data_IF_481389128037
#
_entry.id   IF_481389128037
#
_cell.length_a   1.000
_cell.length_b   1.000
_cell.length_c   1.000
_cell.angle_alpha   90.00
_cell.angle_beta   90.00
_cell.angle_gamma   90.00
#
_symmetry.space_group_name_H-M   'P 1'
#
loop_
_entity.id
_entity.type
_entity.pdbx_description
1 polymer ?
#
# COMPACT_ATOMS: atom_id res chain seq x y z
N UNK A 1 29.52 7.97 -13.29
CA UNK A 1 27.75 7.81 -12.26
C UNK A 1 27.78 8.51 -11.15
N UNK A 2 27.36 9.90 -11.78
CA UNK A 2 27.07 10.58 -10.92
C UNK A 2 27.04 10.15 -8.99
N UNK A 3 27.23 10.93 -8.09
CA UNK A 3 27.01 10.83 -6.85
C UNK A 3 25.53 9.85 -6.36
N UNK A 4 26.15 8.51 -6.11
CA UNK A 4 24.65 7.56 -5.87
C UNK A 4 23.37 7.89 -5.07
N UNK A 5 23.79 8.98 -4.29
CA UNK A 5 22.54 9.59 -3.46
C UNK A 5 21.80 10.67 -4.64
N UNK A 6 22.11 11.11 -5.31
CA UNK A 6 21.84 11.90 -6.31
C UNK A 6 21.01 11.28 -7.26
N UNK A 7 21.57 9.91 -7.44
CA UNK A 7 20.78 8.47 -8.58
C UNK A 7 19.89 8.40 -7.70
N UNK A 8 19.72 7.83 -6.23
CA UNK A 8 18.74 7.22 -6.14
C UNK A 8 17.54 8.67 -5.66
N UNK A 9 17.60 9.66 -5.98
CA UNK A 9 16.60 10.52 -5.49
C UNK A 9 16.38 11.02 -7.13
N UNK A 10 16.69 10.85 -7.89
CA UNK A 10 16.76 11.09 -9.37
C UNK A 10 15.33 9.46 -9.91
N UNK A 11 15.86 8.71 -9.24
CA UNK A 11 15.30 7.06 -9.79
C UNK A 11 14.06 7.52 -9.15
N UNK A 12 13.63 7.64 -7.90
CA UNK A 12 12.37 7.83 -7.02
C UNK A 12 11.54 8.88 -7.77
N UNK A 13 12.35 10.57 -8.39
CA UNK A 13 10.83 10.78 -9.09
C UNK A 13 10.52 10.26 -10.14
N UNK A 14 11.50 9.60 -10.97
CA UNK A 14 11.01 8.86 -12.55
C UNK A 14 9.97 8.05 -11.83
N UNK A 15 10.18 7.46 -10.79
CA UNK A 15 8.75 6.47 -10.29
C UNK A 15 7.73 7.13 -10.13
N UNK A 16 7.62 8.01 -9.28
CA UNK A 16 6.84 9.10 -9.72
C UNK A 16 5.89 9.73 -10.33
N UNK A 17 6.62 9.66 -11.60
CA UNK A 17 6.74 10.64 -13.03
C UNK A 17 5.98 9.02 -13.81
N UNK A 18 6.15 7.82 -13.22
CA UNK A 18 5.09 6.48 -14.36
C UNK A 18 6.54 6.09 -14.90
N UNK A 19 8.20 6.93 -14.67
CA UNK A 19 9.01 6.46 -15.58
C UNK A 19 9.56 5.31 -15.59
N UNK A 20 8.38 3.77 -14.84
CA UNK A 20 9.15 2.82 -14.38
C UNK A 20 10.37 2.28 -15.54
N UNK A 21 10.47 2.12 -16.31
CA UNK A 21 12.05 1.77 -17.09
C UNK A 21 13.14 1.87 -17.11
N UNK A 22 13.26 2.91 -17.29
CA UNK A 22 14.20 4.38 -16.54
C UNK A 22 14.82 4.02 -15.51
N UNK A 23 13.54 4.35 -14.51
CA UNK A 23 13.87 3.87 -13.11
C UNK A 23 14.47 2.11 -12.84
N UNK A 24 13.68 1.27 -13.31
CA UNK A 24 14.50 -0.02 -13.68
C UNK A 24 15.90 -0.36 -13.89
N UNK A 25 16.44 0.42 -15.12
CA UNK A 25 17.94 0.54 -14.95
C UNK A 25 18.44 0.84 -14.18
N UNK A 26 18.13 2.66 -13.77
CA UNK A 26 19.09 3.04 -12.77
C UNK A 26 18.98 2.28 -11.68
N UNK A 27 18.40 1.79 -11.19
CA UNK A 27 18.01 0.89 -10.03
C UNK A 27 18.95 -0.38 -10.04
N UNK A 28 18.93 -1.14 -11.37
CA UNK A 28 20.08 -2.26 -11.70
C UNK A 28 21.39 -1.64 -11.69
N UNK A 29 21.85 -0.24 -12.33
CA UNK A 29 22.89 -0.04 -12.38
C UNK A 29 23.36 0.45 -11.27
N UNK A 30 22.77 0.91 -10.08
CA UNK A 30 23.06 1.74 -8.77
C UNK A 30 23.02 0.71 -7.96
N UNK A 31 22.78 -0.52 -7.66
CA UNK A 31 22.98 -1.23 -7.00
C UNK A 31 23.73 -2.65 -7.54
N UNK A 32 24.26 -2.65 -8.60
CA UNK A 32 25.45 -3.16 -9.22
C UNK A 32 26.29 -2.82 -8.60
N UNK A 33 26.76 -0.87 -9.13
CA UNK A 33 27.88 -0.44 -8.86
C UNK A 33 27.82 -0.83 -7.01
N UNK A 34 26.96 -0.20 -6.51
CA UNK A 34 27.35 -0.67 -4.65
C UNK A 34 27.25 -1.77 -4.61
N UNK A 35 26.65 -3.01 -4.83
CA UNK A 35 27.53 -4.48 -4.55
C UNK A 35 28.98 -4.47 -5.03
N UNK A 36 29.38 -3.96 -6.36
CA UNK A 36 30.26 -4.33 -6.51
C UNK A 36 31.96 -3.71 -5.50
N UNK A 37 31.26 -2.41 -4.65
CA UNK A 37 32.21 -1.89 -3.27
C UNK A 37 32.84 -2.84 -2.45
N UNK A 38 34.29 -3.34 -2.53
CA UNK A 38 34.41 -4.57 -1.55
C UNK A 38 34.10 -4.24 -0.13
N UNK A 39 34.73 -2.98 0.23
CA UNK A 39 34.76 -2.45 1.89
C UNK A 39 33.79 -1.15 2.02
N UNK A 40 32.30 -1.16 2.36
CA UNK A 40 31.01 -0.46 2.59
C UNK A 40 31.57 0.34 3.67
N UNK A 41 31.21 1.77 3.84
CA UNK A 41 31.23 1.88 5.07
C UNK A 41 29.47 2.15 5.41
N UNK A 42 29.38 2.57 6.68
CA UNK A 42 28.23 2.46 7.06
C UNK A 42 26.62 2.70 6.33
N UNK A 43 27.03 4.30 6.29
CA UNK A 43 26.40 4.91 4.96
C UNK A 43 26.10 4.72 3.36
N UNK A 44 27.06 4.05 3.07
CA UNK A 44 27.35 3.10 1.51
C UNK A 44 26.54 1.97 1.90
N UNK A 45 26.77 1.00 3.18
CA UNK A 45 25.45 -0.36 2.91
C UNK A 45 24.41 0.41 3.42
N UNK A 46 23.86 1.41 3.94
CA UNK A 46 22.09 2.00 4.08
C UNK A 46 22.15 2.04 2.73
N UNK A 47 23.06 3.51 1.68
CA UNK A 47 22.09 3.39 0.52
C UNK A 47 22.06 1.95 -0.58
N UNK A 48 23.17 1.06 -0.24
CA UNK A 48 22.76 0.25 -0.97
C UNK A 48 21.08 -0.64 -0.68
N UNK A 49 20.80 -0.80 0.74
CA UNK A 49 19.59 -1.34 0.93
C UNK A 49 19.23 -0.69 0.59
N UNK A 50 18.61 0.76 1.06
CA UNK A 50 17.67 1.90 0.10
C UNK A 50 17.47 1.23 -1.73
N UNK A 51 18.41 1.33 -2.31
CA UNK A 51 18.50 0.95 -3.74
C UNK A 51 18.32 -0.28 -3.93
N UNK A 52 18.25 -1.29 -3.40
CA UNK A 52 17.48 -2.73 -3.64
C UNK A 52 16.36 -2.55 -2.86
N UNK A 53 15.79 -1.81 -2.28
CA UNK A 53 14.53 -2.17 -1.77
C UNK A 53 13.60 -1.60 -2.81
N UNK A 54 14.12 -0.29 -3.47
CA UNK A 54 13.62 0.89 -4.96
C UNK A 54 13.40 -0.19 -5.74
N UNK A 55 14.64 -0.86 -6.06
CA UNK A 55 14.89 -1.80 -7.59
C UNK A 55 13.62 -2.98 -6.92
N UNK A 56 13.80 -3.37 -5.63
CA UNK A 56 12.85 -5.18 -5.46
C UNK A 56 11.31 -4.53 -6.26
N UNK A 57 10.83 -3.75 -5.46
CA UNK A 57 9.92 -2.63 -5.84
C UNK A 57 9.20 -2.26 -7.33
N UNK A 58 10.35 -1.28 -7.93
CA UNK A 58 9.61 -1.35 -9.12
C UNK A 58 9.73 -2.48 -9.77
N UNK A 59 10.62 -3.70 -9.81
CA UNK A 59 10.58 -4.74 -10.77
C UNK A 59 8.89 -5.40 -10.24
N UNK A 60 8.84 -5.03 -9.19
CA UNK A 60 7.67 -5.55 -8.49
C UNK A 60 6.24 -5.11 -9.12
N UNK A 61 6.34 -3.60 -9.60
CA UNK A 61 5.28 -2.96 -9.75
C UNK A 61 5.04 -2.78 -11.62
N UNK A 62 6.62 -3.13 -11.80
CA UNK A 62 6.36 -3.86 -13.45
C UNK A 62 6.35 -5.57 -13.46
N UNK A 63 5.66 -6.09 -12.96
CA UNK A 63 5.36 -7.47 -12.62
C UNK A 63 6.55 -8.30 -13.02
N UNK A 64 7.48 -8.01 -12.98
CA UNK A 64 8.67 -8.72 -13.24
C UNK A 64 9.21 -9.92 -11.86
N UNK A 65 8.06 -10.79 -11.69
CA UNK A 65 8.38 -11.57 -9.91
C UNK A 65 9.04 -12.21 -9.84
N UNK A 66 10.33 -12.72 -11.42
CA UNK A 66 11.50 -13.53 -10.86
C UNK A 66 12.43 -12.48 -10.44
N UNK A 67 12.88 -11.65 -11.37
CA UNK A 67 13.47 -10.98 -10.65
C UNK A 67 13.70 -10.04 -9.48
N UNK A 68 12.35 -9.32 -9.44
CA UNK A 68 12.19 -9.09 -7.90
C UNK A 68 12.44 -10.00 -6.81
N UNK A 69 11.58 -11.09 -6.69
CA UNK A 69 12.68 -12.00 -5.89
C UNK A 69 14.02 -12.17 -5.88
N UNK A 70 14.78 -12.36 -6.76
CA UNK A 70 15.90 -12.35 -7.20
C UNK A 70 16.70 -10.75 -6.11
N UNK A 71 16.28 -10.05 -6.46
CA UNK A 71 16.74 -8.39 -5.79
C UNK A 71 15.81 -8.18 -4.18
N UNK A 72 14.85 -8.73 -4.17
CA UNK A 72 14.29 -8.62 -2.58
C UNK A 72 15.35 -10.13 -1.80
N UNK A 73 15.92 -11.13 -2.24
CA UNK A 73 16.71 -12.33 -1.63
C UNK A 73 17.96 -11.23 -1.42
N UNK A 74 18.46 -10.38 -2.40
CA UNK A 74 19.40 -9.84 -2.57
C UNK A 74 19.63 -8.53 -0.72
N UNK A 75 18.41 -8.16 -1.29
CA UNK A 75 18.32 -7.17 -0.01
C UNK A 75 17.90 -7.59 1.26
N UNK A 76 17.37 -9.07 1.69
CA UNK A 76 17.51 -9.41 3.00
C UNK A 76 18.94 -10.10 3.22
N UNK A 77 19.61 -9.94 2.68
CA UNK A 77 21.17 -10.09 3.05
C UNK A 77 21.81 -9.37 3.40
N UNK A 78 21.82 -7.98 2.51
CA UNK A 78 22.64 -6.69 2.76
C UNK A 78 21.74 -5.98 4.02
N UNK A 79 20.66 -6.44 4.39
CA UNK A 79 19.97 -5.50 5.44
C UNK A 79 20.30 -5.79 6.71
N UNK A 80 20.28 -7.49 6.43
CA UNK A 80 20.83 -8.57 8.04
C UNK A 80 22.51 -8.08 8.26
N UNK A 81 23.13 -7.43 7.22
CA UNK A 81 24.61 -6.79 7.06
C UNK A 81 24.60 -5.28 7.52
N UNK A 82 23.45 -4.56 7.41
CA UNK A 82 23.50 -3.76 7.91
C UNK A 82 23.22 -3.57 9.24
N UNK A 83 21.76 -4.23 9.90
CA UNK A 83 21.86 -4.39 11.30
C UNK A 83 23.09 -4.81 12.02
N UNK A 84 24.08 -5.48 11.21
CA UNK A 84 24.71 -6.23 12.30
C UNK A 84 26.19 -4.83 12.07
N UNK A 85 26.45 -4.17 11.36
CA UNK A 85 27.04 -2.94 11.31
C UNK A 85 26.34 -1.97 12.13
N UNK A 86 24.92 -1.14 12.41
CA UNK A 86 24.23 -0.95 13.05
C UNK A 86 24.54 -1.09 14.74
N UNK A 87 24.35 -2.26 14.95
CA UNK A 87 24.24 -2.76 16.06
C UNK A 87 26.27 -2.65 16.68
N UNK A 88 26.96 -2.61 16.11
CA UNK A 88 28.37 -2.62 16.33
C UNK A 88 29.07 -0.97 16.66
N UNK A 89 28.33 0.39 16.01
CA UNK A 89 28.25 1.72 15.94
C UNK A 89 26.79 1.86 16.96
N UNK A 90 26.40 0.88 18.06
CA UNK A 90 25.46 0.94 19.14
C UNK A 90 24.11 1.78 18.14
N UNK A 91 23.55 1.73 16.99
CA UNK A 91 22.44 2.52 16.37
C UNK A 91 21.28 1.27 16.19
N UNK A 92 19.94 1.74 17.28
CA UNK A 92 19.12 0.88 16.88
C UNK A 92 17.82 1.83 16.52
N UNK A 93 16.80 1.57 15.82
CA UNK A 93 15.62 2.73 15.54
C UNK A 93 14.58 1.96 15.25
N UNK A 94 13.08 2.74 15.42
CA UNK A 94 12.58 1.36 15.10
C UNK A 94 11.70 1.72 13.59
N UNK A 95 12.43 2.46 12.65
CA UNK A 95 12.12 2.81 11.30
C UNK A 95 12.32 1.32 10.88
N UNK A 96 13.64 0.38 11.24
CA UNK A 96 13.91 -0.51 10.97
C UNK A 96 12.75 -1.79 11.08
N UNK A 97 11.99 -1.67 12.11
CA UNK A 97 10.81 -2.42 12.14
C UNK A 97 9.77 -2.10 11.10
N UNK A 98 9.01 -1.18 10.95
CA UNK A 98 8.80 -0.54 9.92
C UNK A 98 8.69 -1.31 8.22
N UNK A 99 10.08 -0.87 7.80
CA UNK A 99 10.62 -1.33 6.88
C UNK A 99 10.91 -2.99 6.78
N UNK A 100 11.45 -3.99 7.82
CA UNK A 100 10.99 -4.98 7.30
C UNK A 100 9.50 -5.92 7.25
N UNK A 101 8.58 -4.97 7.97
CA UNK A 101 7.04 -5.41 7.21
C UNK A 101 6.60 -4.97 5.94
N UNK A 102 6.90 -4.32 5.43
CA UNK A 102 6.87 -3.69 3.75
C UNK A 102 8.05 -4.86 3.36
N UNK A 103 9.16 -5.05 2.95
CA UNK A 103 9.85 -5.88 2.90
C UNK A 103 9.35 -7.83 3.42
N UNK A 104 8.62 -7.67 3.72
CA UNK A 104 7.91 -8.87 3.97
C UNK A 104 6.86 -9.17 3.23
N UNK A 105 5.81 -7.97 3.42
CA UNK A 105 4.62 -7.83 2.54
C UNK A 105 4.98 -7.89 0.75
N UNK A 106 6.21 -7.02 0.35
CA UNK A 106 6.37 -7.25 -0.85
C UNK A 106 6.96 -8.58 -1.29
N UNK A 107 7.75 -9.63 -0.69
CA UNK A 107 7.79 -10.78 -0.59
C UNK A 107 6.82 -12.09 -0.73
N UNK A 108 5.80 -11.43 -0.17
CA UNK A 108 4.53 -12.12 0.11
C UNK A 108 3.90 -11.78 -1.27
N UNK A 109 3.63 -10.50 -1.65
CA UNK A 109 3.28 -10.47 -2.88
C UNK A 109 3.79 -11.14 -3.88
N UNK A 110 5.17 -11.12 -4.22
CA UNK A 110 5.75 -11.88 -5.49
C UNK A 110 5.32 -13.37 -5.29
N UNK A 111 5.64 -13.87 -4.28
CA UNK A 111 4.98 -15.30 -3.67
C UNK A 111 3.75 -15.75 -4.33
N UNK A 112 2.77 -14.34 -4.09
CA UNK A 112 1.21 -15.09 -4.51
C UNK A 112 1.78 -15.14 -6.10
N UNK A 113 1.76 -13.98 -6.60
CA UNK A 113 2.03 -14.13 -8.04
C UNK A 113 2.88 -15.19 -9.21
N UNK A 114 4.07 -15.98 -8.16
CA UNK A 114 4.23 -17.30 -8.43
C UNK A 114 3.86 -18.19 -7.97
N UNK A 115 2.53 -18.09 -7.49
CA UNK A 115 1.78 -19.54 -7.41
C UNK A 115 2.09 -20.52 -5.77
N UNK A 116 3.22 -19.47 -4.92
CA UNK A 116 3.73 -19.90 -4.10
C UNK A 116 3.15 -19.71 -2.89
N UNK A 117 2.08 -20.37 -2.60
CA UNK A 117 0.65 -20.27 -1.42
C UNK A 117 1.41 -19.86 -0.13
N UNK A 118 2.30 -20.81 0.54
CA UNK A 118 3.23 -20.73 1.94
C UNK A 118 3.50 -19.93 2.15
N UNK A 119 4.37 -19.55 1.03
CA UNK A 119 5.57 -18.75 1.01
C UNK A 119 4.69 -17.01 1.39
N UNK A 120 3.68 -16.63 0.26
CA UNK A 120 2.92 -15.83 0.17
C UNK A 120 2.67 -15.77 2.24
N UNK A 121 1.45 -16.66 2.17
CA UNK A 121 1.21 -16.48 3.73
C UNK A 121 2.35 -16.04 4.71
N UNK A 122 3.17 -16.74 4.33
CA UNK A 122 4.50 -16.33 5.40
C UNK A 122 4.69 -14.99 5.50
N UNK A 123 5.06 -14.69 4.15
CA UNK A 123 4.89 -12.92 4.08
C UNK A 123 4.45 -11.89 4.95
N UNK A 124 2.99 -12.22 4.50
CA UNK A 124 1.75 -11.59 5.27
C UNK A 124 1.22 -11.98 6.60
N UNK A 125 2.09 -12.51 7.31
CA UNK A 125 1.91 -13.02 8.60
C UNK A 125 2.45 -12.04 9.56
N UNK A 126 3.40 -11.32 9.56
CA UNK A 126 3.97 -10.38 10.03
C UNK A 126 3.52 -9.27 10.14
N UNK A 127 2.67 -8.93 8.96
CA UNK A 127 2.15 -7.82 8.73
C UNK A 127 0.64 -8.12 9.26
N UNK A 128 -0.12 -9.15 8.69
CA UNK A 128 -1.06 -8.75 10.02
C UNK A 128 -1.12 -8.98 11.00
N UNK A 129 0.21 -9.14 12.10
CA UNK A 129 0.36 -9.50 13.40
C UNK A 129 0.04 -8.12 14.06
N UNK A 130 0.89 -7.08 13.22
CA UNK A 130 0.72 -5.08 13.21
C UNK A 130 -0.41 -4.65 12.80
N UNK A 131 -1.32 -5.60 12.43
CA UNK A 131 -2.87 -4.93 12.15
C UNK A 131 -2.85 -4.51 10.54
N UNK A 132 -2.35 -4.90 9.74
CA UNK A 132 -2.00 -4.44 8.84
C UNK A 132 -3.59 -5.29 7.78
N UNK A 133 -4.69 -4.66 7.82
CA UNK A 133 -5.73 -5.37 6.89
C UNK A 133 -5.77 -5.75 5.66
N UNK A 134 -4.84 -4.96 4.33
CA UNK A 134 -3.52 -5.48 3.52
C UNK A 134 -3.69 -6.90 3.86
N UNK A 135 -2.53 -7.11 4.90
CA UNK A 135 -2.01 -8.23 4.67
C UNK A 135 -2.72 -9.67 4.80
N UNK A 136 -3.81 -9.66 5.67
CA UNK A 136 -5.05 -10.00 5.90
C UNK A 136 -6.35 -10.31 4.37
N UNK A 137 -6.12 -9.31 3.57
CA UNK A 137 -6.67 -9.25 2.32
C UNK A 137 -6.03 -9.93 1.50
N UNK A 138 -4.79 -10.09 1.45
CA UNK A 138 -3.46 -10.75 0.58
C UNK A 138 -3.47 -12.25 0.78
N UNK A 139 -3.77 -12.73 2.05
CA UNK A 139 -3.80 -13.85 2.36
C UNK A 139 -5.19 -14.53 1.84
N UNK A 140 -6.45 -13.96 1.71
CA UNK A 140 -6.83 -14.81 1.19
C UNK A 140 -7.18 -14.72 -0.22
N UNK A 141 -7.20 -13.97 -0.90
CA UNK A 141 -6.41 -13.50 -2.36
C UNK A 141 -5.15 -15.05 -2.66
N UNK A 142 -4.19 -15.15 -2.16
CA UNK A 142 -3.28 -16.31 -1.99
C UNK A 142 -3.73 -17.40 -2.10
N UNK A 143 -5.09 -17.78 -1.71
CA UNK A 143 -5.69 -18.98 -1.68
C UNK A 143 -6.32 -18.96 -3.09
N UNK A 144 -7.12 -17.74 -3.62
CA UNK A 144 -8.16 -17.91 -4.17
C UNK A 144 -7.12 -17.99 -5.78
N UNK A 145 -6.00 -17.10 -5.89
CA UNK A 145 -5.03 -17.29 -7.00
C UNK A 145 -4.09 -18.89 -6.90
N UNK A 146 -3.68 -18.94 -5.69
CA UNK A 146 -2.91 -20.28 -5.97
C UNK A 146 -3.57 -21.79 -5.87
N UNK A 147 -4.76 -22.32 -5.33
CA UNK A 147 -5.65 -22.98 -5.30
C UNK A 147 -7.08 -22.56 -5.73
N UNK A 148 -7.06 -21.76 -7.04
CA UNK A 148 -8.73 -21.74 -7.68
C UNK A 148 -9.26 -21.63 -6.97
N UNK A 149 -9.93 -21.55 -5.55
CA UNK A 149 -10.72 -21.91 -4.53
C UNK A 149 -10.32 -20.95 -3.10
N UNK A 150 -11.72 -21.39 -2.70
CA UNK A 150 -11.38 -20.63 -1.05
C UNK A 150 -11.99 -21.73 -0.14
N UNK A 151 -11.93 -22.94 -0.66
CA UNK A 151 -12.81 -23.96 0.56
C UNK A 151 -11.39 -24.50 1.69
N UNK A 152 -10.39 -23.59 1.41
CA UNK A 152 -9.37 -23.91 2.76
C UNK A 152 -8.69 -22.49 3.07
N UNK A 153 -9.45 -21.19 2.77
CA UNK A 153 -9.61 -20.37 3.24
C UNK A 153 -10.27 -19.72 4.32
N UNK A 154 -10.85 -20.45 5.34
CA UNK A 154 -11.58 -20.03 6.38
C UNK A 154 -11.11 -19.94 7.56
N UNK A 155 -9.95 -19.83 7.61
CA UNK A 155 -9.19 -19.37 8.86
C UNK A 155 -8.51 -18.19 8.00
N UNK A 156 -8.20 -18.30 7.38
CA UNK A 156 -7.61 -16.58 6.84
C UNK A 156 -8.48 -15.79 6.67
N UNK A 157 -9.59 -15.82 6.09
CA UNK A 157 -10.98 -15.12 6.02
C UNK A 157 -11.63 -15.01 7.21
N UNK A 158 -11.68 -15.66 8.54
CA UNK A 158 -11.88 -15.34 9.74
C UNK A 158 -11.31 -14.24 10.47
N UNK A 159 -9.72 -14.77 10.17
CA UNK A 159 -9.10 -13.38 10.69
C UNK A 159 -8.91 -11.95 10.08
N UNK A 160 -9.28 -12.04 8.68
CA UNK A 160 -9.77 -10.74 7.99
C UNK A 160 -11.35 -9.92 8.53
N UNK A 161 -12.05 -11.12 8.63
CA UNK A 161 -13.29 -10.70 9.38
C UNK A 161 -13.03 -10.04 10.83
N UNK A 162 -12.00 -10.41 11.22
CA UNK A 162 -11.98 -9.96 12.69
C UNK A 162 -10.92 -8.33 12.55
N UNK A 163 -10.13 -8.52 11.90
CA UNK A 163 -9.39 -6.62 11.87
C UNK A 163 -10.02 -6.05 11.25
N UNK A 164 -10.91 -6.42 10.07
CA UNK A 164 -12.40 -5.55 9.67
C UNK A 164 -13.43 -5.25 10.91
N UNK A 165 -13.44 -6.21 11.80
CA UNK A 165 -14.09 -5.90 13.47
C UNK A 165 -13.43 -4.88 13.66
N UNK A 166 -12.43 -4.59 13.77
CA UNK A 166 -11.57 -4.05 14.83
C UNK A 166 -11.33 -2.88 14.49
N UNK A 167 -11.33 -2.46 12.86
CA UNK A 167 -10.79 -1.15 12.58
C UNK A 167 -11.66 0.04 12.76
N UNK A 168 -11.97 1.16 12.89
CA UNK A 168 -12.24 2.49 13.08
C UNK A 168 -13.92 2.20 12.14
N UNK A 169 -14.63 3.83 11.89
CA UNK A 169 -15.36 3.73 10.57
C UNK A 169 -14.72 3.59 9.26
N UNK A 170 -15.54 4.07 8.25
CA UNK A 170 -14.98 4.39 7.15
C UNK A 170 -14.66 5.75 7.12
N UNK A 171 -13.55 6.17 6.37
CA UNK A 171 -12.66 7.72 6.67
C UNK A 171 -12.96 8.03 5.30
N UNK A 172 -13.18 9.63 4.85
CA UNK A 172 -12.68 9.92 3.22
C UNK A 172 -11.45 11.01 3.33
N UNK A 173 -10.35 10.38 2.72
CA UNK A 173 -9.06 11.30 2.62
C UNK A 173 -8.89 11.29 0.83
N UNK A 174 -8.27 12.73 1.15
CA UNK A 174 -7.75 12.57 -0.59
C UNK A 174 -9.11 12.18 -1.68
N UNK A 175 -9.84 12.24 -1.24
CA UNK A 175 -11.46 12.16 -2.19
C UNK A 175 -11.53 10.45 -2.06
N UNK A 176 -10.66 9.61 -1.31
CA UNK A 176 -11.19 7.89 -1.56
C UNK A 176 -11.63 8.02 -0.43
N UNK A 177 -11.91 6.77 -0.20
CA UNK A 177 -12.38 5.82 1.37
C UNK A 177 -11.32 5.13 1.66
N UNK A 178 -10.88 5.45 3.18
CA UNK A 178 -10.14 4.01 3.76
C UNK A 178 -10.64 3.53 4.89
N UNK A 179 -10.16 3.00 5.30
CA UNK A 179 -10.01 2.48 6.95
C UNK A 179 -9.18 2.39 7.37
N UNK A 180 -8.96 3.03 8.93
CA UNK A 180 -7.66 3.02 9.62
C UNK A 180 -7.80 1.83 10.36
N UNK A 181 -6.93 1.08 10.19
CA UNK A 181 -6.58 -0.02 11.35
C UNK A 181 -6.05 0.49 13.11
N UNK A 182 -6.76 -0.07 14.04
CA UNK A 182 -6.42 0.18 15.51
C UNK A 182 -4.57 1.21 15.59
N UNK A 183 -3.66 0.75 14.63
CA UNK A 183 -2.50 1.05 14.85
C UNK A 183 -2.28 1.89 13.84
N UNK A 184 -3.32 3.11 13.06
CA UNK A 184 -2.95 3.99 12.28
C UNK A 184 -2.68 3.82 10.65
N UNK A 185 -2.87 2.19 10.54
CA UNK A 185 -2.13 1.80 9.07
C UNK A 185 -3.35 1.86 7.85
N UNK A 186 -3.54 2.48 7.09
CA UNK A 186 -4.88 2.82 5.93
C UNK A 186 -4.81 1.84 4.95
N UNK A 187 -5.96 1.26 4.76
CA UNK A 187 -6.49 0.63 3.23
C UNK A 187 -7.85 0.94 3.05
N UNK A 188 -7.41 1.14 1.17
CA UNK A 188 -8.03 1.14 0.39
C UNK A 188 -9.60 0.87 0.85
N UNK A 189 -11.09 1.26 1.00
CA UNK A 189 -12.29 0.49 1.03
C UNK A 189 -12.65 -0.43 -0.13
N UNK A 190 -12.59 0.77 -0.95
CA UNK A 190 -12.99 0.42 -2.67
C UNK A 190 -11.65 -1.42 -2.95
N UNK A 191 -10.97 -1.28 -2.37
CA UNK A 191 -9.96 -2.54 -2.85
C UNK A 191 -10.85 -3.57 -1.45
N UNK A 192 -11.17 -3.54 -0.57
CA UNK A 192 -11.67 -4.22 0.39
C UNK A 192 -13.06 -4.65 -0.05
N UNK A 193 -13.72 -3.79 -0.63
CA UNK A 193 -15.55 -4.32 -0.63
C UNK A 193 -15.62 -5.01 -2.25
N UNK A 194 -14.85 -4.66 -2.85
CA UNK A 194 -14.27 -5.44 -4.69
C UNK A 194 -13.82 -6.56 -4.08
N UNK A 195 -13.09 -6.87 -3.30
CA UNK A 195 -12.51 -8.35 -3.06
C UNK A 195 -13.78 -9.03 -2.03
N UNK A 196 -14.52 -8.64 -1.12
CA UNK A 196 -14.95 -9.34 -0.28
C UNK A 196 -16.53 -10.00 -1.73
N UNK A 197 -17.02 -8.78 -2.52
CA UNK A 197 -17.75 -8.97 -3.33
C UNK A 197 -17.65 -10.43 -4.31
N UNK A 198 -16.27 -10.31 -4.76
CA UNK A 198 -15.76 -11.67 -5.48
C UNK A 198 -15.51 -12.97 -4.77
N UNK A 199 -15.24 -12.53 -3.55
CA UNK A 199 -15.05 -14.09 -2.11
C UNK A 199 -15.77 -14.67 -1.74
N UNK A 200 -17.22 -13.71 -1.64
CA UNK A 200 -18.52 -14.56 -1.47
C UNK A 200 -19.30 -14.91 -2.27
N UNK A 201 -18.95 -14.99 -3.21
CA UNK A 201 -19.77 -16.51 -4.53
C UNK A 201 -19.56 -17.50 -4.58
N UNK A 202 -20.45 -18.00 -4.37
CA UNK A 202 -20.44 -19.56 -4.52
C UNK A 202 -19.91 -20.39 -4.68
N UNK A 203 -19.22 -19.93 -6.02
CA UNK A 203 -18.18 -21.10 -7.41
C UNK A 203 -17.19 -20.64 -6.70
N UNK A 204 -16.60 -19.96 -5.50
CA UNK A 204 -14.96 -19.94 -4.93
C UNK A 204 -14.78 -20.87 -3.61
N UNK A 205 -16.53 -21.36 -3.37
CA UNK A 205 -16.16 -22.22 -2.13
C UNK A 205 -16.03 -22.17 -0.75
N UNK A 206 -16.05 -20.89 -0.22
CA UNK A 206 -15.81 -20.31 1.37
C UNK A 206 -16.88 -21.00 1.72
N UNK A 207 -16.42 -21.46 2.99
CA UNK A 207 -17.67 -21.97 4.36
C UNK A 207 -18.56 -20.60 4.21
N UNK A 208 -19.80 -21.29 4.79
CA UNK A 208 -21.21 -20.57 4.74
C UNK A 208 -20.97 -19.50 5.76
N UNK A 209 -20.71 -19.82 6.92
CA UNK A 209 -20.74 -19.06 8.21
C UNK A 209 -19.56 -17.75 8.31
N UNK A 210 -18.52 -18.13 7.46
CA UNK A 210 -18.23 -17.09 7.36
C UNK A 210 -18.03 -16.58 5.67
N UNK A 211 -18.79 -16.50 4.85
CA UNK A 211 -19.62 -16.00 3.56
C UNK A 211 -20.66 -14.64 4.05
N UNK A 212 -21.28 -15.69 5.00
CA UNK A 212 -22.41 -14.29 6.46
C UNK A 212 -21.81 -13.35 6.52
N UNK A 213 -20.50 -13.59 7.72
CA UNK A 213 -20.02 -12.75 8.42
C UNK A 213 -19.44 -11.68 7.43
N UNK A 214 -18.54 -12.18 6.97
CA UNK A 214 -18.23 -10.88 5.48
C UNK A 214 -18.82 -10.58 4.75
N UNK A 215 -20.59 -10.84 4.10
CA UNK A 215 -21.40 -10.01 3.80
C UNK A 215 -21.79 -9.20 4.81
N UNK A 216 -22.28 -9.86 5.98
CA UNK A 216 -22.43 -8.00 7.14
C UNK A 216 -21.92 -7.02 6.80
N UNK A 217 -20.25 -7.41 6.77
CA UNK A 217 -19.21 -6.48 6.71
C UNK A 217 -19.33 -6.11 5.71
N UNK A 218 -19.75 -6.35 4.55
CA UNK A 218 -19.41 -5.52 3.16
C UNK A 218 -20.99 -4.31 3.18
N UNK A 219 -21.79 -5.18 3.88
CA UNK A 219 -23.04 -4.27 4.11
C UNK A 219 -22.96 -3.00 4.35
N UNK A 220 -22.25 -3.27 5.84
CA UNK A 220 -21.76 -2.26 6.67
C UNK A 220 -21.21 -1.14 6.49
N UNK A 221 -19.95 -1.46 5.32
CA UNK A 221 -18.85 -0.48 4.74
C UNK A 221 -19.51 0.11 3.48
N UNK A 222 -20.69 -0.34 2.80
CA UNK A 222 -21.56 0.42 1.73
C UNK A 222 -22.47 1.18 2.57
N UNK A 223 -22.95 1.04 3.52
CA UNK A 223 -23.84 1.88 4.09
C UNK A 223 -23.06 3.10 4.52
N UNK A 224 -21.93 2.67 5.21
CA UNK A 224 -21.20 3.84 5.76
C UNK A 224 -20.60 4.95 4.60
N UNK A 225 -20.01 4.55 3.63
CA UNK A 225 -19.71 5.26 2.21
C UNK A 225 -21.24 6.50 2.19
N UNK A 226 -22.14 5.27 1.52
CA UNK A 226 -23.72 6.00 1.36
C UNK A 226 -23.56 6.93 2.66
N UNK A 227 -23.60 6.96 3.33
CA UNK A 227 -23.59 8.18 4.79
C UNK A 227 -22.75 9.47 4.71
N UNK A 228 -21.55 9.39 4.17
CA UNK A 228 -20.89 9.86 4.23
C UNK A 228 -21.38 11.02 2.80
N UNK A 229 -21.02 10.35 1.66
CA UNK A 229 -21.28 10.73 0.00
C UNK A 229 -22.72 11.61 0.63
N UNK A 230 -23.77 11.43 0.83
CA UNK A 230 -24.98 11.88 1.32
C UNK A 230 -25.12 13.40 2.15
N UNK A 231 -24.21 12.76 2.92
CA UNK A 231 -23.46 13.93 3.88
C UNK A 231 -22.71 15.31 3.30
N UNK A 232 -21.76 14.97 2.26
CA UNK A 232 -21.07 16.00 1.33
C UNK A 232 -22.26 16.20 0.74
N UNK A 233 -23.15 15.83 0.08
CA UNK A 233 -24.23 16.24 -0.95
C UNK A 233 -24.75 17.24 -0.37
N UNK A 234 -25.26 17.21 1.17
CA UNK A 234 -26.48 18.01 2.10
C UNK A 234 -25.35 19.23 2.12
N UNK A 235 -23.75 19.25 2.81
CA UNK A 235 -23.08 20.01 2.76
C UNK A 235 -22.94 21.27 1.59
N UNK A 236 -22.74 20.63 0.27
CA UNK A 236 -22.63 21.06 -1.08
C UNK A 236 -23.72 21.74 -1.24
N UNK A 237 -24.83 21.35 -1.35
CA UNK A 237 -25.90 21.90 -1.47
C UNK A 237 -26.24 23.49 -0.66
N UNK A 238 -26.07 23.25 0.97
CA UNK A 238 -26.05 24.77 1.45
C UNK A 238 -24.88 25.65 1.60
N UNK A 239 -23.65 25.30 1.09
CA UNK A 239 -22.92 26.03 0.07
C UNK A 239 -23.20 26.37 -0.91
N UNK A 240 -24.04 26.30 -2.13
CA UNK A 240 -24.33 26.25 -3.03
C UNK A 240 -25.49 27.15 -2.97
N UNK A 241 -26.34 27.09 -1.95
CA UNK A 241 -27.96 27.80 -1.42
C UNK A 241 -26.95 29.57 -0.99
N UNK A 242 -25.80 29.42 0.04
CA UNK A 242 -25.27 30.81 -0.10
C UNK A 242 -24.49 31.15 -0.54
N UNK A 243 -24.00 30.40 -1.81
CA UNK A 243 -23.43 30.99 -2.54
C UNK A 243 -24.25 32.28 -3.70
N UNK A 244 -25.34 31.60 -3.95
CA UNK A 244 -26.89 31.83 -4.83
C UNK A 244 -27.27 32.79 -4.00
N UNK A 245 -27.08 32.95 -2.54
CA UNK A 245 -27.59 34.41 -2.06
C UNK A 245 -26.85 35.38 -1.71
N UNK A 246 -25.28 35.15 -1.87
CA UNK A 246 -24.80 36.54 -2.66
C UNK A 246 -25.17 37.37 -3.13
N UNK A 247 -25.51 38.35 -3.65
CA UNK A 247 -25.98 39.60 -4.23
C UNK A 247 -25.01 40.35 -4.68
N UNK A 248 -24.37 39.93 -5.80
CA UNK A 248 -23.11 40.94 -6.51
C UNK A 248 -23.45 42.79 -6.35
N UNK A 249 -22.95 42.68 -5.55
CA UNK A 249 -22.35 44.26 -5.34
C UNK A 249 -21.50 44.56 -5.92
N UNK A 250 -21.64 44.92 -7.35
CA UNK A 250 -21.24 45.60 -8.48
C UNK A 250 -21.95 46.57 -8.67
N UNK A 251 -22.10 47.57 -8.74
CA UNK A 251 -22.58 48.95 -8.67
C UNK A 251 -21.78 49.31 -10.02
N UNK A 252 -21.86 48.76 -11.16
CA UNK A 252 -21.37 49.08 -12.51
C UNK A 252 -21.58 50.62 -12.83
N UNK A 253 -22.53 51.81 -12.15
CA UNK A 253 -22.80 52.96 -12.83
C UNK A 253 -22.09 53.90 -12.12
N UNK A 254 -21.28 53.88 -11.16
CA UNK A 254 -20.40 54.75 -10.79
C UNK A 254 -19.56 55.54 -11.33
N UNK A 255 -19.23 54.55 -12.58
CA UNK A 255 -17.91 55.18 -13.44
C UNK A 255 -18.31 55.82 -14.86
N UNK A 256 -19.19 56.11 -15.05
CA UNK A 256 -19.80 57.03 -16.43
C UNK A 256 -20.24 58.04 -16.07
N UNK A 257 -20.85 58.86 -14.40
CA UNK A 257 -20.91 60.04 -14.50
C UNK A 257 -20.30 61.55 -14.27
N UNK A 258 -18.85 60.88 -14.61
CA UNK A 258 -17.83 61.58 -13.65
C UNK A 258 -16.52 61.90 -14.79
N UNK A 259 -17.19 62.71 -16.01
CA UNK A 259 -16.32 63.48 -17.37
C UNK A 259 -17.61 64.47 -17.53
N UNK A 260 -17.81 65.36 -17.47
CA UNK A 260 -18.14 66.47 -18.44
C UNK A 260 -17.40 68.14 -18.08
#
# INVERSE_FOLDING_TARGET
MDDPVKVLNQLRSYVADGRLEISEVMAEELTSLLLSEKKRTLQRQELLVLALRDHANILEIRQKWKLSMKAAKTLSKESTKLSQMRAKEGLSGDDEAVLKIEDSMQTGRINLHLGNLRKALNGFSTAGKSGHIEAHLLSVEAFEKCKGSLKKATKVAKKLNNALGECGPVNRENGEFILISKNGLTTSVEKVTTSLERWIQPSLGLKQDVVISLTTRLQSLRKQIASIESGEQAANAKLQTAIDSLQPTVDYHEYSQSSR
#
